data_IF_790687721319
#
_entry.id   IF_790687721319
#
_cell.length_a   1.000
_cell.length_b   1.000
_cell.length_c   1.000
_cell.angle_alpha   90.00
_cell.angle_beta   90.00
_cell.angle_gamma   90.00
#
_symmetry.space_group_name_H-M   'P 1'
#
loop_
_entity.id
_entity.type
_entity.pdbx_description
1 polymer ?
#
# COMPACT_ATOMS: atom_id res chain seq x y z
N UNK A 1 19.02 -5.51 -4.36
CA UNK A 1 18.10 -4.18 -4.27
C UNK A 1 16.67 -4.36 -3.64
N UNK A 2 16.60 -2.84 -2.70
CA UNK A 2 14.98 -3.12 -1.89
C UNK A 2 13.89 -2.24 -2.45
N UNK A 3 13.02 -2.88 -3.09
CA UNK A 3 11.59 -2.38 -4.10
C UNK A 3 10.66 -2.35 -2.96
N UNK A 4 9.92 -1.00 -2.57
CA UNK A 4 8.45 -0.65 -1.97
C UNK A 4 7.33 -0.94 -2.64
N UNK A 5 6.42 -1.54 -2.44
CA UNK A 5 5.25 -1.53 -3.29
C UNK A 5 4.05 -1.50 -2.06
N UNK A 6 3.93 -0.19 -2.22
CA UNK A 6 2.74 0.26 -1.49
C UNK A 6 1.40 -0.40 -2.27
N UNK A 7 0.24 -0.94 -1.12
CA UNK A 7 -1.02 -1.93 -1.79
C UNK A 7 -1.99 -1.81 -0.65
N UNK A 8 -3.49 -1.42 -1.68
CA UNK A 8 -4.35 -1.27 -1.17
C UNK A 8 -5.49 -2.42 -1.38
N UNK A 9 -6.65 -2.26 -1.81
CA UNK A 9 -7.42 -3.76 -2.04
C UNK A 9 -7.83 -3.08 -3.71
N UNK A 10 -7.24 -2.02 -4.31
CA UNK A 10 -7.60 -2.34 -5.91
C UNK A 10 -6.60 -3.06 -6.51
N UNK A 11 -7.53 -3.23 -7.61
CA UNK A 11 -6.54 -3.31 -9.06
C UNK A 11 -5.11 -2.71 -9.27
N UNK A 12 -4.98 -1.38 -8.87
CA UNK A 12 -3.90 -0.99 -9.67
C UNK A 12 -2.67 -1.10 -8.97
N UNK A 13 -3.13 -1.64 -7.52
CA UNK A 13 -2.04 -1.68 -6.59
C UNK A 13 -1.59 -3.31 -7.03
N UNK A 14 -2.50 -4.26 -7.51
CA UNK A 14 -2.02 -5.59 -7.82
C UNK A 14 -1.33 -5.38 -8.93
N UNK A 15 -1.70 -4.36 -10.29
CA UNK A 15 -0.69 -4.39 -11.35
C UNK A 15 0.24 -3.59 -11.32
N UNK A 16 0.85 -2.85 -9.66
CA UNK A 16 2.02 -2.38 -9.50
C UNK A 16 2.73 -3.70 -8.89
N UNK A 17 2.20 -4.60 -7.84
CA UNK A 17 3.00 -5.61 -7.78
C UNK A 17 3.53 -6.57 -8.86
N UNK A 18 2.83 -7.07 -9.66
CA UNK A 18 2.78 -7.51 -10.79
C UNK A 18 4.07 -7.10 -11.90
N UNK A 19 4.05 -5.90 -12.08
CA UNK A 19 5.34 -5.28 -12.78
C UNK A 19 6.21 -5.36 -11.58
N UNK A 20 6.31 -4.88 -10.24
CA UNK A 20 7.74 -4.69 -10.04
C UNK A 20 8.23 -6.45 -9.63
N UNK A 21 7.37 -7.62 -9.86
CA UNK A 21 7.60 -8.94 -9.70
C UNK A 21 8.36 -9.02 -10.92
N UNK A 22 7.72 -9.29 -12.46
CA UNK A 22 8.37 -8.67 -13.68
C UNK A 22 9.13 -8.25 -14.24
N UNK A 23 10.18 -7.18 -13.43
CA UNK A 23 11.03 -5.84 -13.82
C UNK A 23 12.08 -5.51 -12.99
N UNK A 24 11.62 -6.61 -11.43
CA UNK A 24 12.65 -6.50 -10.81
C UNK A 24 13.34 -7.83 -10.33
N UNK A 25 14.02 -8.51 -11.28
CA UNK A 25 13.90 -9.94 -10.98
C UNK A 25 15.37 -9.62 -9.57
N UNK A 26 15.27 -10.67 -8.81
CA UNK A 26 16.54 -10.69 -7.51
C UNK A 26 16.38 -9.41 -6.95
N UNK A 27 15.48 -8.96 -6.65
CA UNK A 27 15.01 -7.60 -5.64
C UNK A 27 14.27 -8.17 -4.86
N UNK A 28 14.64 -8.10 -3.65
CA UNK A 28 13.84 -7.66 -2.18
C UNK A 28 12.59 -7.23 -2.08
N UNK A 29 11.52 -7.27 -2.56
CA UNK A 29 10.15 -6.74 -2.61
C UNK A 29 9.56 -6.99 -1.01
N UNK A 30 9.13 -5.48 -1.03
CA UNK A 30 7.85 -5.39 0.57
C UNK A 30 6.91 -4.60 0.08
N UNK A 31 5.32 -5.78 -0.03
CA UNK A 31 4.39 -4.75 0.12
C UNK A 31 4.26 -3.76 1.46
N UNK A 32 3.76 -2.90 1.09
CA UNK A 32 2.82 -2.01 2.30
C UNK A 32 2.00 -1.46 1.87
N UNK A 33 0.92 -2.41 3.28
CA UNK A 33 -0.75 -2.11 3.18
C UNK A 33 -0.62 -0.81 4.68
N UNK A 34 -1.33 0.02 4.36
CA UNK A 34 -1.55 1.26 5.40
C UNK A 34 -3.58 1.12 6.05
N UNK A 35 -3.31 0.32 6.73
CA UNK A 35 -4.88 0.98 7.39
C UNK A 35 -4.75 2.20 8.63
N UNK A 36 -6.76 2.38 7.87
CA UNK A 36 -6.88 3.81 8.32
C UNK A 36 -6.93 4.21 9.79
N UNK A 37 -6.68 5.04 10.75
CA UNK A 37 -6.90 5.70 11.91
C UNK A 37 -8.06 5.91 12.16
N UNK A 38 -8.67 5.51 13.18
CA UNK A 38 -10.14 5.85 13.81
C UNK A 38 -10.41 7.34 13.66
N UNK A 39 -11.26 8.27 13.75
CA UNK A 39 -11.30 9.53 13.81
C UNK A 39 -11.98 10.26 14.97
N UNK A 40 -11.26 10.47 15.73
CA UNK A 40 -11.22 11.00 17.41
C UNK A 40 -12.67 12.13 17.28
N UNK A 41 -13.04 12.51 16.37
CA UNK A 41 -13.96 13.32 16.47
C UNK A 41 -15.66 12.93 16.77
N UNK A 42 -15.64 11.75 17.36
CA UNK A 42 -16.76 10.94 17.98
C UNK A 42 -16.34 10.80 19.45
N UNK A 43 -17.31 11.65 20.72
CA UNK A 43 -16.64 12.00 21.97
C UNK A 43 -16.01 10.47 22.71
N UNK A 44 -15.55 10.66 23.85
CA UNK A 44 -14.20 10.11 24.33
C UNK A 44 -14.88 8.21 24.43
N UNK A 45 -16.18 7.49 24.45
CA UNK A 45 -16.69 6.41 25.08
C UNK A 45 -16.98 6.08 23.80
N UNK A 46 -17.33 6.92 22.77
CA UNK A 46 -17.89 6.17 21.85
C UNK A 46 -16.99 5.80 20.48
N UNK A 47 -15.52 6.89 20.58
CA UNK A 47 -14.44 6.62 19.85
C UNK A 47 -14.02 5.16 20.94
N UNK A 48 -14.04 4.82 22.00
CA UNK A 48 -13.48 3.66 22.64
C UNK A 48 -14.48 2.45 21.79
N UNK A 49 -15.65 2.31 21.93
CA UNK A 49 -16.16 1.09 21.52
C UNK A 49 -15.82 1.24 19.63
N UNK A 50 -15.93 2.40 18.81
CA UNK A 50 -15.52 2.30 17.55
C UNK A 50 -14.30 1.69 17.69
N UNK A 51 -13.45 2.32 18.48
CA UNK A 51 -12.02 2.10 18.07
C UNK A 51 -11.81 0.38 18.10
N UNK A 52 -12.30 -0.23 18.90
CA UNK A 52 -11.85 -1.95 18.99
C UNK A 52 -12.56 -2.01 17.66
N UNK A 53 -14.02 -2.15 17.75
CA UNK A 53 -14.19 -2.87 16.17
C UNK A 53 -13.68 -2.15 14.84
N UNK A 54 -13.31 -1.07 14.91
CA UNK A 54 -12.50 -0.29 13.74
C UNK A 54 -11.00 -0.96 14.01
N UNK A 55 -10.18 -1.16 14.88
CA UNK A 55 -8.63 -2.17 14.99
C UNK A 55 -8.78 -3.57 14.32
N UNK A 56 -10.45 -3.94 14.52
CA UNK A 56 -10.26 -5.33 14.09
C UNK A 56 -10.56 -5.41 12.58
N UNK A 57 -11.63 -4.49 12.05
CA UNK A 57 -11.67 -4.26 10.47
C UNK A 57 -10.51 -4.06 10.31
N UNK A 58 -9.32 -3.12 10.54
CA UNK A 58 -8.47 -2.48 10.11
C UNK A 58 -7.30 -3.62 10.36
N UNK A 59 -7.36 -4.54 11.02
CA UNK A 59 -6.40 -6.04 10.88
C UNK A 59 -7.01 -6.89 9.74
N UNK A 60 -8.90 -7.16 9.81
CA UNK A 60 -8.87 -7.97 8.31
C UNK A 60 -8.82 -7.21 7.10
N UNK A 61 -8.59 -6.11 7.11
CA UNK A 61 -8.87 -5.53 5.87
C UNK A 61 -7.09 -5.37 5.16
N UNK A 62 -5.54 -5.49 6.44
CA UNK A 62 -4.87 -5.16 6.67
C UNK A 62 -4.24 -6.62 6.05
N UNK A 63 -4.90 -7.68 6.81
CA UNK A 63 -4.64 -9.31 6.34
C UNK A 63 -5.16 -9.21 4.88
N UNK A 64 -6.27 -8.69 4.42
CA UNK A 64 -6.85 -9.49 3.14
C UNK A 64 -5.99 -9.08 2.14
N UNK A 65 -5.55 -8.04 2.03
CA UNK A 65 -4.36 -7.23 1.17
C UNK A 65 -3.19 -8.21 1.29
N UNK A 66 -2.70 -8.69 2.69
CA UNK A 66 -1.33 -9.28 2.57
C UNK A 66 -1.77 -10.38 1.96
N UNK A 67 -2.79 -11.29 2.07
CA UNK A 67 -3.03 -12.47 1.78
C UNK A 67 -3.11 -12.20 -0.08
N UNK A 68 -3.56 -11.21 -0.25
CA UNK A 68 -3.82 -10.99 -2.12
C UNK A 68 -2.14 -11.06 -2.57
N UNK A 69 -1.28 -10.12 -1.77
CA UNK A 69 -0.11 -10.11 -2.09
C UNK A 69 0.79 -10.82 -2.34
N UNK A 70 1.02 -12.56 -1.27
CA UNK A 70 0.96 -13.43 -1.05
C UNK A 70 0.76 -14.42 -2.32
N UNK A 71 -0.38 -14.04 -2.85
CA UNK A 71 -1.05 -15.14 -3.97
C UNK A 71 -0.60 -14.32 -5.07
N UNK A 72 -0.27 -13.56 -5.33
CA UNK A 72 0.05 -12.90 -6.48
C UNK A 72 1.73 -13.42 -6.66
N UNK A 73 1.92 -12.68 -5.32
CA UNK A 73 3.94 -13.14 -5.06
C UNK A 73 4.17 -14.89 -5.90
N UNK A 74 3.56 -15.67 -5.58
CA UNK A 74 2.93 -17.28 -5.74
C UNK A 74 2.75 -17.46 -7.55
N UNK A 75 2.07 -16.50 -8.05
CA UNK A 75 2.16 -16.62 -9.08
C UNK A 75 2.97 -16.47 -10.14
N UNK A 76 3.99 -15.58 -9.66
CA UNK A 76 5.55 -15.64 -10.16
C UNK A 76 6.85 -16.27 -9.28
N UNK A 77 5.97 -17.45 -8.55
CA UNK A 77 7.56 -18.25 -7.81
C UNK A 77 8.34 -17.07 -6.91
N UNK A 78 7.75 -16.15 -6.37
CA UNK A 78 8.78 -14.91 -5.57
C UNK A 78 8.51 -14.87 -4.28
N UNK A 79 9.10 -14.85 -3.43
CA UNK A 79 8.76 -14.71 -1.87
C UNK A 79 9.34 -13.06 -1.48
N UNK A 80 7.80 -12.44 -0.89
CA UNK A 80 7.68 -10.93 -0.95
C UNK A 80 7.46 -11.13 0.88
N UNK A 81 8.37 -9.61 1.37
CA UNK A 81 7.93 -9.41 2.65
C UNK A 81 6.51 -8.46 2.52
N UNK A 82 5.46 -8.51 3.82
CA UNK A 82 3.86 -7.79 4.14
C UNK A 82 4.53 -6.99 5.08
N UNK A 83 4.49 -5.77 4.99
CA UNK A 83 4.00 -4.91 6.27
C UNK A 83 3.26 -4.11 6.17
N UNK A 84 2.32 -4.33 7.03
CA UNK A 84 1.30 -3.81 7.45
C UNK A 84 1.16 -2.38 8.27
N UNK A 85 0.93 -1.39 8.33
CA UNK A 85 1.12 0.26 9.39
C UNK A 85 -0.64 0.50 9.54
N UNK A 86 -0.74 1.60 10.60
CA UNK A 86 -1.73 1.87 10.81
C UNK A 86 -1.20 3.90 10.31
N UNK A 87 -2.27 4.08 9.73
CA UNK A 87 -1.83 6.01 9.38
C UNK A 87 -2.39 6.64 8.26
N UNK A 88 -1.93 7.33 7.57
CA UNK A 88 -2.34 8.16 6.63
C UNK A 88 -1.62 7.58 5.56
N UNK A 89 -1.79 6.55 4.34
CA UNK A 89 -1.05 5.79 2.94
C UNK A 89 0.00 6.84 2.79
N UNK A 90 -0.04 8.05 2.65
CA UNK A 90 1.29 8.79 1.78
C UNK A 90 2.22 9.27 2.85
N UNK A 91 1.80 9.24 4.05
CA UNK A 91 2.99 9.20 5.27
C UNK A 91 3.95 8.21 5.35
N UNK A 92 3.08 7.62 5.45
CA UNK A 92 3.93 5.90 6.00
C UNK A 92 4.35 5.69 5.16
N UNK A 93 4.15 5.91 3.46
CA UNK A 93 4.98 5.01 2.26
C UNK A 93 6.24 6.04 2.69
N UNK A 94 6.19 7.43 2.75
CA UNK A 94 7.26 8.76 2.59
C UNK A 94 8.00 8.31 3.83
N UNK A 95 7.68 7.79 4.63
CA UNK A 95 8.39 7.62 6.24
C UNK A 95 8.92 6.16 6.19
N UNK A 96 8.85 5.11 5.00
CA UNK A 96 9.60 3.75 4.73
C UNK A 96 10.48 3.93 3.78
N UNK A 97 10.00 5.48 3.22
CA UNK A 97 10.93 5.15 1.57
C UNK A 97 12.15 5.24 1.49
N UNK A 98 12.89 5.92 2.87
CA UNK A 98 14.69 6.08 2.79
C UNK A 98 15.05 4.84 3.16
N UNK A 99 14.55 3.40 3.28
CA UNK A 99 14.90 2.20 3.58
C UNK A 99 14.87 1.39 2.50
N UNK A 100 14.81 2.11 1.00
CA UNK A 100 14.24 1.42 -0.31
C UNK A 100 15.06 2.34 -1.14
N UNK A 101 15.12 1.26 -2.27
CA UNK A 101 15.91 2.15 -3.43
C UNK A 101 15.30 2.57 -4.21
N UNK A 102 13.80 1.99 -4.54
CA UNK A 102 12.56 2.38 -5.46
C UNK A 102 11.15 2.15 -4.91
N UNK A 103 9.92 3.04 -5.28
CA UNK A 103 8.90 2.72 -4.79
C UNK A 103 7.99 2.52 -6.35
N UNK A 104 7.07 1.57 -6.19
CA UNK A 104 6.37 0.85 -7.44
C UNK A 104 4.86 1.31 -6.64
N UNK A 105 4.11 2.23 -7.36
CA UNK A 105 2.93 2.72 -7.48
C UNK A 105 1.83 2.33 -8.04
N UNK A 106 0.54 1.82 -8.14
CA UNK A 106 -0.32 1.98 -9.04
C UNK A 106 -1.09 3.63 -8.74
N UNK A 107 -1.55 4.00 -10.37
CA UNK A 107 -1.92 5.27 -10.65
C UNK A 107 -2.75 5.79 -9.17
N UNK A 108 -4.05 4.94 -9.09
CA UNK A 108 -5.20 5.14 -8.23
C UNK A 108 -5.44 4.15 -7.20
N UNK A 109 -6.12 4.21 -6.36
CA UNK A 109 -7.13 2.72 -5.71
C UNK A 109 -8.61 3.20 -6.20
N UNK A 110 -9.41 1.89 -6.01
CA UNK A 110 -11.04 1.90 -6.18
C UNK A 110 -11.51 2.32 -7.14
N UNK A 111 -12.75 1.92 -6.91
CA UNK A 111 -13.89 2.39 -7.85
C UNK A 111 -14.21 3.84 -8.41
N UNK A 112 -13.00 4.48 -8.90
CA UNK A 112 -13.58 5.72 -9.91
C UNK A 112 -12.98 5.10 -11.53
N UNK A 113 -14.29 5.10 -12.29
CA UNK A 113 -14.52 5.06 -13.48
C UNK A 113 -13.39 6.12 -14.60
N UNK A 114 -12.77 6.74 -13.98
CA UNK A 114 -11.69 8.01 -14.79
C UNK A 114 -10.16 7.29 -15.33
N UNK A 115 -9.87 6.33 -15.62
CA UNK A 115 -8.86 5.89 -16.44
C UNK A 115 -7.63 7.26 -16.38
N UNK A 116 -7.66 7.84 -16.28
CA UNK A 116 -6.78 9.71 -16.09
C UNK A 116 -6.33 10.42 -15.37
N UNK A 117 -6.73 9.69 -14.03
CA UNK A 117 -6.70 10.84 -12.81
C UNK A 117 -5.88 9.92 -11.89
N UNK A 118 -4.20 10.19 -11.55
CA UNK A 118 -3.52 9.54 -10.48
C UNK A 118 -3.97 9.91 -9.11
N UNK A 119 -4.67 9.05 -8.39
CA UNK A 119 -4.64 9.59 -6.90
C UNK A 119 -4.18 10.20 -5.68
N UNK A 120 -4.70 11.19 -5.45
CA UNK A 120 -3.78 11.30 -4.04
C UNK A 120 -2.88 11.16 -3.61
N UNK A 121 -3.13 10.03 -3.25
CA UNK A 121 -1.67 9.25 -2.93
C UNK A 121 -0.77 8.67 -3.28
N UNK A 122 -0.82 8.17 -4.71
CA UNK A 122 0.00 8.58 -5.45
C UNK A 122 1.07 9.59 -6.22
N UNK A 123 0.08 10.48 -6.21
CA UNK A 123 0.48 12.29 -6.43
C UNK A 123 1.49 12.79 -5.15
N UNK A 124 1.16 12.27 -4.12
CA UNK A 124 1.96 12.91 -3.38
C UNK A 124 3.17 11.78 -3.16
N UNK A 125 3.44 10.86 -3.03
CA UNK A 125 4.23 10.15 -2.93
C UNK A 125 5.21 10.36 -3.93
N UNK A 126 4.55 10.58 -5.38
CA UNK A 126 5.56 10.97 -6.43
C UNK A 126 6.19 12.40 -6.68
N UNK A 127 5.63 13.24 -5.65
CA UNK A 127 5.95 15.01 -5.59
C UNK A 127 7.22 14.86 -4.46
N UNK A 128 7.54 13.46 -3.45
CA UNK A 128 8.14 14.03 -2.62
C UNK A 128 9.03 12.96 -2.33
N UNK A 129 8.60 11.76 -2.94
CA UNK A 129 9.69 10.55 -2.45
C UNK A 129 11.11 11.08 -2.58
N UNK A 130 12.24 10.66 -1.31
CA UNK A 130 13.59 10.35 -1.55
C UNK A 130 14.32 9.99 -2.55
N UNK A 131 13.66 8.66 -3.08
CA UNK A 131 13.72 7.82 -4.18
C UNK A 131 13.02 7.87 -5.16
N UNK A 132 13.85 7.11 -6.54
CA UNK A 132 12.49 6.89 -7.39
C UNK A 132 11.07 6.19 -7.60
N UNK A 133 10.42 7.00 -8.03
CA UNK A 133 8.91 6.35 -8.42
C UNK A 133 8.91 5.65 -9.45
N UNK A 134 8.00 4.31 -9.43
CA UNK A 134 7.45 3.99 -10.54
C UNK A 134 5.90 4.10 -10.63
N UNK A 135 5.48 4.44 -11.89
CA UNK A 135 4.00 4.79 -11.55
C UNK A 135 3.22 3.57 -12.73
N UNK A 136 2.35 2.58 -12.30
CA UNK A 136 1.93 1.58 -13.07
C UNK A 136 0.23 2.08 -13.35
N UNK A 137 0.24 1.19 -14.63
CA UNK A 137 -1.64 2.38 -14.85
C UNK A 137 -2.08 0.61 -15.85
#
# INVERSE_FOLDING_TARGET
MRVLVPMDDSEMAEHALEYALDVFDDAEITVLTVVGEPSFWWGEATSIALADDMETAAEEHGQAVADRADEIAAEHDTEIDVTVRTGHPARAILGAADDYDTIVLGTHGGSMADQLVIGNVAEKVFRRAPVPVTVVR
#
